data_IF_896013187152
#
_entry.id   IF_896013187152
#
_cell.length_a   1.000
_cell.length_b   1.000
_cell.length_c   1.000
_cell.angle_alpha   90.00
_cell.angle_beta   90.00
_cell.angle_gamma   90.00
#
_symmetry.space_group_name_H-M   'P 1'
#
loop_
_entity.id
_entity.type
_entity.pdbx_description
1 polymer ?
#
# COMPACT_ATOMS: atom_id res chain seq x y z
N UNK A 1 19.25 -6.30 -9.41
CA UNK A 1 18.72 -6.12 -8.56
C UNK A 1 17.37 -6.19 -7.92
N UNK A 2 16.59 -6.11 -7.62
CA UNK A 2 15.06 -6.01 -8.34
C UNK A 2 14.91 -5.13 -9.44
N UNK A 3 14.55 -5.77 -10.54
CA UNK A 3 14.76 -4.66 -11.92
C UNK A 3 13.30 -4.32 -11.59
N UNK A 4 11.58 -4.99 -11.09
CA UNK A 4 10.69 -4.27 -11.12
C UNK A 4 10.16 -4.63 -9.83
N UNK A 5 9.17 -4.29 -9.38
CA UNK A 5 8.42 -4.10 -8.56
C UNK A 5 6.33 -4.24 -8.16
N UNK A 6 5.93 -4.94 -7.98
CA UNK A 6 4.83 -5.30 -7.76
C UNK A 6 4.20 -4.31 -6.93
N UNK A 7 3.41 -3.39 -6.49
CA UNK A 7 2.38 -2.93 -4.88
C UNK A 7 1.12 -3.49 -5.66
N UNK A 8 0.40 -3.83 -4.82
CA UNK A 8 -0.78 -3.53 -4.55
C UNK A 8 -1.41 -3.17 -3.76
N UNK A 9 -2.63 -2.10 -4.22
CA UNK A 9 -3.34 -1.23 -3.43
C UNK A 9 -4.41 -1.98 -2.84
N UNK A 10 -5.11 -2.53 -1.31
CA UNK A 10 -6.39 -2.59 -1.01
C UNK A 10 -6.84 -1.43 -0.53
N UNK A 11 -8.13 -2.27 0.59
CA UNK A 11 -8.70 -1.18 0.94
C UNK A 11 -10.13 -0.75 0.60
N UNK A 12 -11.39 -0.32 1.97
CA UNK A 12 -12.40 -0.58 1.65
C UNK A 12 -12.60 0.53 0.06
N UNK A 13 -14.23 0.64 -0.75
CA UNK A 13 -14.56 1.83 -1.62
C UNK A 13 -14.44 2.82 -1.11
N UNK A 14 -13.93 3.87 -1.88
CA UNK A 14 -13.81 5.50 -2.04
C UNK A 14 -12.90 6.08 -0.48
N UNK A 15 -12.11 5.09 -0.35
CA UNK A 15 -10.84 5.41 0.16
C UNK A 15 -9.71 6.26 -0.71
N UNK A 16 -9.65 6.15 -1.72
CA UNK A 16 -9.18 6.98 -2.47
C UNK A 16 -7.67 6.88 -2.80
N UNK A 17 -8.06 4.96 -3.11
CA UNK A 17 -6.87 4.18 -4.01
C UNK A 17 -6.31 4.83 -5.65
N UNK A 18 -7.88 4.47 -5.82
CA UNK A 18 -7.18 5.10 -7.19
C UNK A 18 -6.98 6.70 -7.73
N UNK A 19 -7.50 7.69 -6.85
CA UNK A 19 -7.14 9.16 -6.66
C UNK A 19 -5.54 9.01 -6.09
N UNK A 20 -5.19 8.33 -5.40
CA UNK A 20 -3.46 8.15 -4.95
C UNK A 20 -3.05 7.41 -6.28
N UNK A 21 -3.08 6.70 -7.10
CA UNK A 21 -2.76 6.02 -8.06
C UNK A 21 -2.64 6.82 -9.00
N UNK A 22 -3.76 7.80 -9.42
CA UNK A 22 -4.17 8.69 -11.13
C UNK A 22 -2.86 9.52 -10.42
N UNK A 23 -3.30 10.60 -9.20
CA UNK A 23 -2.41 11.67 -8.70
C UNK A 23 -0.65 11.55 -9.05
N UNK A 24 -0.17 10.24 -8.71
CA UNK A 24 0.98 9.29 -8.42
C UNK A 24 1.57 9.28 -10.25
N UNK A 25 0.64 8.70 -10.66
CA UNK A 25 1.25 8.91 -12.19
C UNK A 25 0.94 9.67 -13.53
N UNK A 26 -0.30 10.50 -13.57
CA UNK A 26 -0.22 11.62 -14.40
C UNK A 26 -0.23 13.14 -14.17
N UNK A 27 0.06 12.94 -12.19
CA UNK A 27 0.13 14.61 -11.06
C UNK A 27 -0.97 15.34 -11.81
N UNK A 28 -2.47 14.65 -11.69
CA UNK A 28 -3.92 15.39 -12.02
C UNK A 28 -4.47 14.83 -10.99
N UNK A 29 -5.28 14.89 -10.79
CA UNK A 29 -6.57 14.47 -9.43
C UNK A 29 -8.11 14.45 -10.45
N UNK A 30 -8.46 13.19 -10.11
CA UNK A 30 -9.58 12.85 -11.04
C UNK A 30 -10.99 13.61 -10.72
N UNK A 31 -11.57 14.12 -11.77
CA UNK A 31 -12.44 15.25 -11.47
C UNK A 31 -13.96 14.47 -11.16
N UNK A 32 -14.09 13.39 -11.94
CA UNK A 32 -15.27 12.36 -11.08
C UNK A 32 -14.85 10.92 -10.60
N UNK A 33 -15.57 10.57 -9.47
CA UNK A 33 -15.48 9.25 -8.74
C UNK A 33 -15.97 8.28 -9.62
N UNK A 34 -15.13 7.33 -10.33
CA UNK A 34 -15.73 5.86 -11.15
C UNK A 34 -15.02 4.95 -10.24
N UNK A 35 -16.14 3.62 -9.77
CA UNK A 35 -15.94 2.64 -9.08
C UNK A 35 -15.08 1.51 -9.92
N UNK A 36 -14.03 1.45 -9.19
CA UNK A 36 -12.92 0.51 -9.44
C UNK A 36 -13.24 -0.51 -9.46
N UNK A 37 -13.43 -1.44 -10.93
CA UNK A 37 -13.34 -3.02 -10.81
C UNK A 37 -11.84 -3.45 -10.28
N UNK A 38 -10.81 -3.06 -11.65
CA UNK A 38 -9.70 -3.66 -11.40
C UNK A 38 -8.29 -2.30 -12.81
N UNK A 39 -7.43 -2.11 -12.34
CA UNK A 39 -6.86 -1.05 -13.48
C UNK A 39 -5.11 -1.46 -12.58
N UNK A 40 -4.17 -1.57 -14.00
CA UNK A 40 -2.71 -2.27 -13.71
C UNK A 40 -2.54 -0.81 -14.20
N UNK A 41 -0.80 -0.34 -13.69
CA UNK A 41 -0.31 0.83 -14.69
C UNK A 41 0.80 0.35 -14.11
N UNK A 42 1.74 0.86 -15.25
CA UNK A 42 3.71 0.65 -14.94
C UNK A 42 4.23 2.11 -15.31
N UNK A 43 4.88 2.11 -13.80
CA UNK A 43 5.65 3.59 -14.69
C UNK A 43 7.04 3.23 -13.59
N UNK A 44 8.03 4.04 -14.27
CA UNK A 44 9.84 3.66 -14.50
C UNK A 44 9.93 4.80 -13.38
N UNK A 45 10.65 4.40 -11.57
CA UNK A 45 10.96 5.04 -10.76
C UNK A 45 12.34 4.89 -10.60
N UNK A 46 13.51 5.81 -9.65
CA UNK A 46 14.44 6.24 -9.73
C UNK A 46 14.66 5.55 -8.38
N UNK A 47 15.46 4.61 -7.54
CA UNK A 47 15.81 4.46 -6.47
C UNK A 47 17.58 4.02 -6.57
N UNK A 48 18.44 5.03 -5.55
CA UNK A 48 19.82 4.76 -5.53
C UNK A 48 20.67 5.17 -6.81
N UNK A 49 20.16 5.69 -7.86
CA UNK A 49 20.72 5.79 -9.05
C UNK A 49 20.46 4.63 -10.22
N UNK A 50 19.31 3.35 -9.49
CA UNK A 50 19.08 2.67 -10.29
C UNK A 50 17.40 2.51 -10.90
N UNK A 51 16.39 2.46 -12.16
CA UNK A 51 15.82 2.60 -12.58
C UNK A 51 14.83 1.14 -12.04
N UNK A 52 13.95 1.41 -11.44
CA UNK A 52 13.13 0.04 -11.42
C UNK A 52 11.89 0.22 -11.90
N UNK A 53 11.30 -0.61 -12.49
CA UNK A 53 10.00 -0.62 -13.33
C UNK A 53 8.99 -0.92 -12.16
N UNK A 54 7.97 0.14 -11.61
CA UNK A 54 7.35 -0.34 -10.72
C UNK A 54 5.71 -0.48 -11.19
N UNK A 55 4.97 -1.66 -10.81
CA UNK A 55 3.73 -1.81 -11.49
C UNK A 55 2.80 -1.71 -10.26
N UNK A 56 1.67 -1.37 -10.41
CA UNK A 56 0.71 -1.12 -9.47
C UNK A 56 -0.62 -1.52 -10.15
N UNK A 57 -1.50 -2.17 -8.86
CA UNK A 57 -2.29 -3.19 -9.31
C UNK A 57 -3.49 -2.11 -8.30
N UNK A 58 -4.23 -1.33 -8.94
CA UNK A 58 -5.50 -0.73 -7.63
C UNK A 58 -6.49 -2.11 -8.11
N UNK A 59 -7.22 -1.90 -6.92
CA UNK A 59 -7.80 -3.12 -6.63
C UNK A 59 -9.42 -2.80 -5.55
N UNK A 60 -10.74 -3.43 -6.57
CA UNK A 60 -11.79 -2.87 -6.12
C UNK A 60 -11.99 -2.94 -4.40
N UNK A 61 -12.75 -2.34 -3.55
CA UNK A 61 -12.90 -2.38 -1.96
C UNK A 61 -14.10 -3.18 -1.87
N UNK A 62 -14.90 -3.15 -3.07
CA UNK A 62 -15.74 -3.95 -2.56
C UNK A 62 -15.83 -5.09 -2.28
N UNK A 63 -17.30 -5.95 -1.37
CA UNK A 63 -17.24 -7.11 -1.39
C UNK A 63 -17.66 -8.06 -2.71
N UNK A 64 -18.22 -7.75 -3.37
CA UNK A 64 -18.46 -8.03 -4.77
C UNK A 64 -17.26 -8.33 -5.87
N UNK A 65 -16.43 -8.12 -5.19
CA UNK A 65 -14.93 -8.31 -5.97
C UNK A 65 -14.17 -9.78 -4.88
N UNK A 66 -14.75 -9.87 -3.72
CA UNK A 66 -13.77 -10.52 -3.11
C UNK A 66 -13.32 -11.65 -2.91
N UNK A 67 -13.96 -12.47 -4.34
CA UNK A 67 -13.51 -14.16 -4.47
C UNK A 67 -12.85 -13.88 -5.21
N UNK A 68 -12.37 -12.67 -6.46
CA UNK A 68 -11.46 -12.64 -7.38
C UNK A 68 -10.71 -11.63 -7.32
N UNK A 69 -10.97 -10.92 -6.17
CA UNK A 69 -9.42 -9.87 -5.55
C UNK A 69 -7.97 -10.30 -5.29
N UNK A 70 -8.34 -12.14 -4.76
CA UNK A 70 -6.65 -12.60 -4.68
C UNK A 70 -5.98 -12.66 -6.06
N UNK A 71 -6.38 -13.09 -7.10
CA UNK A 71 -5.61 -13.12 -8.40
C UNK A 71 -4.97 -11.86 -8.50
N UNK A 72 -5.27 -10.46 -7.79
CA UNK A 72 -4.45 -9.13 -8.16
C UNK A 72 -3.40 -9.70 -7.21
N UNK A 73 -3.07 -9.86 -6.33
CA UNK A 73 -2.26 -10.44 -5.15
C UNK A 73 -0.99 -11.12 -5.24
N UNK A 74 -0.77 -12.06 -6.72
CA UNK A 74 -0.36 -12.77 -6.98
C UNK A 74 1.15 -12.55 -7.74
N UNK A 75 2.14 -13.10 -6.43
CA UNK A 75 3.48 -12.17 -7.08
C UNK A 75 3.64 -10.74 -6.76
N UNK A 76 2.55 -10.28 -5.26
CA UNK A 76 3.16 -8.69 -4.96
C UNK A 76 4.48 -8.68 -4.09
N UNK A 77 5.20 -7.67 -3.80
CA UNK A 77 6.33 -7.38 -3.67
C UNK A 77 6.01 -6.78 -2.45
N UNK A 78 4.91 -5.77 -2.70
CA UNK A 78 4.30 -5.09 -1.00
C UNK A 78 3.17 -4.81 -1.38
N UNK A 79 1.80 -4.79 -0.22
CA UNK A 79 0.96 -3.96 -0.43
C UNK A 79 0.78 -2.69 0.72
N UNK A 80 -0.07 -2.17 -0.02
CA UNK A 80 -0.93 -0.74 0.21
C UNK A 80 -1.78 -0.99 0.95
N UNK A 81 -2.25 -0.68 2.34
CA UNK A 81 -3.33 -1.00 2.88
C UNK A 81 -3.82 0.42 3.33
N UNK A 82 -5.29 0.42 2.65
CA UNK A 82 -5.18 2.46 2.32
C UNK A 82 -6.57 2.34 3.32
N UNK A 83 -6.80 3.60 4.17
CA UNK A 83 -8.14 3.81 4.50
C UNK A 83 -8.09 5.01 4.82
N UNK A 84 -9.44 5.98 4.74
CA UNK A 84 -9.54 7.66 4.64
C UNK A 84 -9.39 7.99 6.16
N UNK A 85 -8.87 9.08 6.59
CA UNK A 85 -8.41 9.54 7.79
C UNK A 85 -9.90 9.85 8.00
N UNK A 86 -11.15 10.50 7.47
CA UNK A 86 -12.03 10.74 7.47
C UNK A 86 -13.25 9.85 7.73
N UNK A 87 -12.73 8.33 7.47
CA UNK A 87 -14.12 7.24 7.47
C UNK A 87 -13.28 6.25 8.56
N UNK A 88 -13.88 5.99 10.05
CA UNK A 88 -13.42 5.69 10.74
C UNK A 88 -13.89 4.11 10.47
N UNK A 89 -14.85 3.76 9.85
CA UNK A 89 -14.94 2.47 9.39
C UNK A 89 -13.96 1.56 8.89
N UNK A 90 -13.41 2.41 7.63
CA UNK A 90 -12.81 2.35 6.79
C UNK A 90 -11.47 1.67 7.73
N UNK A 91 -11.10 2.38 8.72
CA UNK A 91 -10.12 2.11 9.50
C UNK A 91 -10.12 1.37 10.34
N UNK A 92 -11.10 1.13 10.83
CA UNK A 92 -11.44 -0.40 11.81
C UNK A 92 -11.57 -1.82 10.66
N UNK A 93 -11.91 -1.36 9.79
CA UNK A 93 -11.72 -3.05 8.51
C UNK A 93 -10.16 -3.16 8.26
N UNK A 94 -9.38 -2.41 8.43
CA UNK A 94 -7.92 -2.16 8.18
C UNK A 94 -7.53 -3.46 9.63
N UNK A 95 -8.19 -3.66 10.76
CA UNK A 95 -7.37 -4.65 11.48
C UNK A 95 -8.75 -6.02 11.56
N UNK A 96 -10.05 -5.60 10.83
CA UNK A 96 -11.21 -6.42 11.19
C UNK A 96 -11.07 -7.55 9.62
N UNK A 97 -10.40 -7.07 8.94
CA UNK A 97 -11.07 -7.54 7.67
C UNK A 97 -9.71 -7.32 6.68
N UNK A 98 -8.93 -6.22 6.49
CA UNK A 98 -7.86 -6.16 4.91
C UNK A 98 -6.61 -6.99 5.64
N UNK A 99 -6.32 -7.00 6.66
CA UNK A 99 -5.11 -7.58 7.27
C UNK A 99 -4.84 -9.33 7.56
N UNK A 100 -6.43 -9.53 7.46
CA UNK A 100 -6.64 -11.09 7.32
C UNK A 100 -6.58 -11.62 5.75
N UNK A 101 -7.63 -10.83 5.23
CA UNK A 101 -7.22 -11.14 3.61
C UNK A 101 -6.04 -10.99 2.88
N UNK A 102 -5.04 -9.89 3.05
CA UNK A 102 -3.85 -10.14 3.45
C UNK A 102 -2.74 -11.30 3.46
N UNK A 103 -3.07 -11.24 4.87
CA UNK A 103 -2.04 -12.47 5.18
C UNK A 103 -2.73 -14.07 4.70
N UNK A 104 -4.04 -13.94 4.93
CA UNK A 104 -3.73 -15.48 3.78
C UNK A 104 -3.48 -15.64 2.66
N UNK A 105 -3.17 -14.60 1.56
CA UNK A 105 -2.64 -15.08 0.36
C UNK A 105 -1.19 -14.63 0.40
N UNK A 106 -0.57 -13.97 1.17
CA UNK A 106 0.59 -12.81 1.26
C UNK A 106 1.30 -12.87 2.48
N UNK A 107 1.49 -14.27 3.08
CA UNK A 107 1.70 -14.12 4.59
C UNK A 107 3.46 -13.47 5.15
N UNK A 108 3.89 -13.30 4.31
CA UNK A 108 5.34 -12.82 4.11
C UNK A 108 5.75 -11.61 3.60
N UNK A 109 4.74 -10.80 2.87
CA UNK A 109 4.55 -9.93 1.88
C UNK A 109 4.60 -8.16 3.20
N UNK A 110 5.54 -7.46 2.58
CA UNK A 110 5.28 -6.12 3.58
C UNK A 110 4.38 -5.70 3.12
N UNK A 111 4.02 -5.02 4.70
CA UNK A 111 2.13 -4.08 4.98
C UNK A 111 2.87 -2.57 4.78
N UNK A 112 2.51 -1.67 4.33
CA UNK A 112 2.14 -0.72 4.63
C UNK A 112 1.04 -0.20 4.83
N UNK A 113 0.62 0.50 5.99
CA UNK A 113 -1.26 1.25 6.48
C UNK A 113 -0.54 2.97 5.65
N UNK A 114 -1.64 3.12 4.98
CA UNK A 114 -1.79 4.42 4.43
C UNK A 114 -2.75 5.00 4.94
N UNK A 115 -2.35 6.23 5.39
CA UNK A 115 -4.01 6.92 5.76
C UNK A 115 -3.99 8.33 4.28
N UNK A 116 -5.25 7.89 3.89
CA UNK A 116 -5.55 9.10 2.88
C UNK A 116 -6.30 9.61 2.95
N UNK A 117 -6.29 10.62 2.33
CA UNK A 117 -7.57 12.36 2.08
C UNK A 117 -7.18 13.24 3.52
N UNK A 118 -5.78 13.19 3.83
CA UNK A 118 -5.63 14.02 4.89
C UNK A 118 -6.09 15.14 4.80
N UNK A 119 -6.36 15.50 3.45
CA UNK A 119 -7.17 17.46 3.13
C UNK A 119 -8.35 17.29 4.18
N UNK A 120 -8.81 16.31 4.39
CA UNK A 120 -10.24 16.55 5.11
C UNK A 120 -9.99 16.77 6.62
N UNK A 121 -8.57 16.12 7.20
CA UNK A 121 -8.00 16.37 8.53
C UNK A 121 -7.81 17.73 8.55
N UNK A 122 -7.01 18.60 7.63
CA UNK A 122 -6.66 19.55 6.94
C UNK A 122 -7.81 21.05 7.35
N UNK A 123 -8.91 20.61 6.02
CA UNK A 123 -9.92 21.87 5.79
C UNK A 123 -10.99 21.35 5.81
N UNK A 124 -11.63 19.91 5.63
CA UNK A 124 -12.80 19.32 5.62
C UNK A 124 -13.53 19.71 7.25
N UNK A 125 -15.21 19.75 6.79
CA UNK A 125 -16.00 20.41 7.86
C UNK A 125 -16.12 19.47 9.10
N UNK A 126 -15.77 18.24 9.05
CA UNK A 126 -15.38 17.09 9.78
C UNK A 126 -14.18 16.96 10.36
N UNK A 127 -13.39 17.58 9.88
CA UNK A 127 -11.80 17.44 10.72
C UNK A 127 -11.42 16.80 12.24
N UNK A 128 -11.89 17.46 13.37
CA UNK A 128 -11.68 17.25 14.39
C UNK A 128 -12.00 15.50 14.66
N UNK A 129 -12.99 15.84 14.00
CA UNK A 129 -13.06 14.09 14.23
C UNK A 129 -12.28 12.69 13.14
N UNK A 130 -11.67 13.48 12.19
CA UNK A 130 -11.01 12.51 11.50
C UNK A 130 -9.48 11.32 12.11
N UNK A 131 -9.46 10.19 11.92
CA UNK A 131 -8.47 9.56 12.30
C UNK A 131 -7.14 10.34 12.68
N UNK A 132 -6.87 10.40 13.52
CA UNK A 132 -4.95 10.95 14.27
C UNK A 132 -4.38 10.43 13.72
N UNK A 133 -3.21 10.81 13.19
CA UNK A 133 -1.84 10.03 12.80
C UNK A 133 -0.89 9.29 14.29
N UNK A 134 -1.70 9.25 15.39
CA UNK A 134 -1.05 8.78 16.42
C UNK A 134 -1.62 7.47 16.21
N UNK A 135 -3.37 7.44 16.26
CA UNK A 135 -4.16 5.89 15.80
C UNK A 135 -3.75 5.39 14.58
N UNK A 136 -3.63 6.18 13.28
CA UNK A 136 -2.65 5.63 12.26
C UNK A 136 -1.54 4.35 12.38
N UNK A 137 -0.63 5.34 13.67
CA UNK A 137 0.86 4.02 13.51
C UNK A 137 0.50 3.32 14.63
N UNK A 138 -0.61 3.54 15.73
CA UNK A 138 -0.68 2.09 16.88
C UNK A 138 -1.19 0.91 15.78
N UNK A 139 -2.64 1.64 15.44
CA UNK A 139 -3.00 0.23 14.29
C UNK A 139 -1.85 -0.03 13.42
N UNK A 140 -0.85 0.60 12.53
CA UNK A 140 -0.11 -0.28 11.57
C UNK A 140 1.01 -0.92 12.93
N UNK A 141 1.23 -0.93 14.11
CA UNK A 141 1.73 -1.72 14.70
C UNK A 141 1.16 -2.57 14.63
N UNK A 142 0.03 -2.69 15.61
CA UNK A 142 -0.90 -3.70 15.69
C UNK A 142 -1.05 -4.99 14.93
N UNK A 143 -1.07 -4.10 13.66
CA UNK A 143 -1.52 -5.10 12.55
C UNK A 143 0.35 -5.80 12.14
N UNK A 144 0.93 -5.36 12.52
CA UNK A 144 2.72 -5.68 12.04
C UNK A 144 2.84 -5.33 10.31
N UNK A 145 2.79 -4.11 10.17
CA UNK A 145 2.81 -3.08 8.97
C UNK A 145 4.49 -2.96 9.13
N UNK A 146 4.98 -2.45 8.33
CA UNK A 146 6.47 -2.13 7.96
C UNK A 146 6.54 -0.47 8.09
N UNK A 147 5.43 -0.11 8.15
CA UNK A 147 5.39 1.86 7.91
C UNK A 147 3.89 2.20 7.99
N UNK A 148 4.07 3.39 8.51
CA UNK A 148 2.60 3.94 8.40
C UNK A 148 2.93 5.28 7.84
N UNK A 149 2.30 5.61 6.41
CA UNK A 149 2.15 6.80 5.88
C UNK A 149 0.62 7.75 5.51
N UNK A 150 1.27 8.57 4.98
CA UNK A 150 -0.63 9.38 5.12
C UNK A 150 -0.25 10.62 3.80
N UNK A 151 -0.92 10.40 3.44
CA UNK A 151 -1.49 11.53 2.00
C UNK A 151 -2.21 11.77 1.47
N UNK A 152 -2.75 12.76 1.05
CA UNK A 152 -3.84 13.62 -0.21
C UNK A 152 -3.20 13.38 -1.81
N UNK A 153 -4.30 12.93 -2.18
CA UNK A 153 -4.17 13.10 -3.78
C UNK A 153 -4.86 14.23 -3.97
N UNK A 154 -5.65 15.10 -3.35
CA UNK A 154 -6.07 16.22 -3.91
C UNK A 154 -5.03 17.36 -3.90
N UNK A 155 -4.34 17.81 -2.37
CA UNK A 155 -3.47 18.47 -2.08
C UNK A 155 -2.01 18.29 -2.73
N UNK A 156 -1.77 16.74 -3.10
CA UNK A 156 -0.79 16.28 -4.14
C UNK A 156 0.45 16.16 -3.01
N UNK A 157 -0.27 16.01 -1.29
CA UNK A 157 1.12 15.25 -0.66
C UNK A 157 1.17 14.63 0.60
N UNK A 158 2.54 14.35 0.22
CA UNK A 158 2.59 12.73 0.89
C UNK A 158 3.03 11.58 -0.65
N UNK A 159 2.31 12.11 -1.65
CA UNK A 159 2.10 11.07 -2.57
C UNK A 159 3.22 10.04 -3.44
N UNK A 160 4.26 11.02 -3.49
CA UNK A 160 5.33 10.40 -3.96
C UNK A 160 5.98 9.63 -2.91
N UNK A 161 5.82 10.03 -1.26
CA UNK A 161 6.90 9.54 -0.16
C UNK A 161 6.30 8.12 -0.07
N UNK A 162 4.74 7.88 -0.07
CA UNK A 162 3.84 6.59 -0.41
C UNK A 162 4.56 5.18 -1.41
N UNK A 163 5.32 5.95 -2.83
CA UNK A 163 5.35 4.78 -3.67
C UNK A 163 7.05 4.86 -3.66
N UNK A 164 7.79 5.65 -2.78
CA UNK A 164 9.15 5.73 -2.66
C UNK A 164 9.68 4.49 -1.39
N UNK A 165 8.56 5.13 -0.10
CA UNK A 165 8.65 4.03 0.92
C UNK A 165 8.69 2.59 0.86
N UNK A 166 7.53 2.52 -0.26
CA UNK A 166 7.10 1.36 -0.65
C UNK A 166 7.84 0.23 -1.81
N UNK A 167 8.77 0.86 -2.54
CA UNK A 167 9.84 0.25 -3.32
C UNK A 167 11.17 0.15 -2.31
N UNK A 168 11.15 1.24 -1.58
CA UNK A 168 12.46 1.00 -0.34
C UNK A 168 11.86 -0.25 0.38
N UNK A 169 10.77 -0.64 0.94
CA UNK A 169 10.48 -1.78 1.56
C UNK A 169 10.30 -3.02 1.20
N UNK A 170 9.80 -2.84 -0.61
CA UNK A 170 9.82 -3.91 -1.21
C UNK A 170 11.80 -4.66 -1.69
N UNK A 171 12.36 -3.50 -1.97
CA UNK A 171 14.00 -3.94 -2.27
C UNK A 171 14.88 -4.61 -1.02
N UNK A 172 14.23 -3.57 0.02
CA UNK A 172 14.99 -4.03 1.21
C UNK A 172 14.52 -5.74 2.03
N UNK A 173 13.20 -5.92 1.42
CA UNK A 173 12.64 -7.21 2.05
C UNK A 173 13.36 -8.14 1.28
N UNK A 174 13.28 -8.08 -0.11
CA UNK A 174 14.04 -8.87 -1.04
C UNK A 174 16.02 -9.27 -1.08
N UNK A 175 16.36 -8.06 -0.19
CA UNK A 175 17.96 -8.08 0.61
C UNK A 175 17.84 -9.57 1.40
N UNK A 176 16.72 -9.00 2.33
CA UNK A 176 16.58 -9.89 3.57
C UNK A 176 16.77 -11.20 2.99
N UNK A 177 15.88 -11.75 1.87
CA UNK A 177 15.12 -12.82 1.63
C UNK A 177 16.86 -13.88 0.95
N UNK A 178 17.22 -13.23 -0.06
CA UNK A 178 18.44 -13.30 -0.50
C UNK A 178 19.59 -13.37 0.19
N UNK A 179 19.95 -12.64 1.46
CA UNK A 179 20.72 -13.10 2.54
C UNK A 179 20.14 -14.40 3.06
N UNK A 180 19.44 -14.70 3.76
CA UNK A 180 18.99 -16.02 4.58
C UNK A 180 18.85 -16.80 3.70
N UNK A 181 18.70 -16.91 1.90
CA UNK A 181 19.20 -18.04 1.20
C UNK A 181 20.41 -18.37 1.16
N UNK A 182 21.22 -17.52 1.27
CA UNK A 182 22.55 -17.66 1.19
C UNK A 182 23.33 -18.22 2.31
N UNK A 183 23.14 -18.34 3.55
CA UNK A 183 23.16 -18.38 4.73
C UNK A 183 22.40 -19.77 4.78
N UNK A 184 21.27 -20.83 4.36
CA UNK A 184 20.76 -21.67 4.62
C UNK A 184 21.68 -22.37 3.63
N UNK A 185 22.48 -22.51 2.58
CA UNK A 185 23.04 -23.03 1.31
C UNK A 185 24.31 -23.78 2.41
N UNK A 186 25.00 -22.19 3.18
CA UNK A 186 26.21 -22.29 4.18
C UNK A 186 26.55 -23.61 5.67
N UNK A 187 25.15 -23.92 5.57
CA UNK A 187 25.55 -24.82 6.75
C UNK A 187 26.26 -26.10 6.71
N UNK A 188 27.45 -25.30 7.34
CA UNK A 188 28.69 -26.31 7.31
C UNK A 188 28.29 -27.51 8.57
N UNK A 189 27.93 -28.49 7.44
CA UNK A 189 27.81 -29.84 8.61
C UNK A 189 29.52 -30.50 9.40
N UNK A 190 29.72 -30.16 10.47
CA UNK A 190 30.80 -30.18 10.87
C UNK A 190 30.55 -31.94 11.69
N UNK A 191 31.21 -32.62 11.00
CA UNK A 191 31.34 -33.98 11.32
C UNK A 191 32.32 -34.33 12.51
#
# INVERSE_FOLDING_TARGET
>A
MLDSIKCVLVGDSAVGKTSLLVRFTSETFPDDYRPTVYENTGVDVFMDGVQISLGLWDTSGSDAFKGIRPLSYQQADVVLMCYSVANHNSFLNLRNKWIGEIRSHLPRIPVLVVGTQTDQRDTGPYRSSCISPIDGKRLAQDVRAKGYLECSALSNRGVQQVFEYAVRTAVNQAKRQNRRKLFSINECKIF
#
